data_IF_277987917357
#
_entry.id   IF_277987917357
#
_cell.length_a   1.000
_cell.length_b   1.000
_cell.length_c   1.000
_cell.angle_alpha   90.00
_cell.angle_beta   90.00
_cell.angle_gamma   90.00
#
_symmetry.space_group_name_H-M   'P 1'
#
loop_
_entity.id
_entity.type
_entity.pdbx_description
1 polymer ?
#
# COMPACT_ATOMS: atom_id res chain seq x y z
N UNK A 1 48.65 55.93 -42.91
CA UNK A 1 47.64 56.18 -43.34
C UNK A 1 46.93 54.96 -42.03
N UNK A 2 46.19 54.96 -41.26
CA UNK A 2 45.31 54.45 -40.17
C UNK A 2 44.60 53.53 -40.63
N UNK A 3 44.26 52.52 -39.49
CA UNK A 3 43.42 51.09 -40.67
C UNK A 3 42.28 51.26 -40.15
N UNK A 4 41.32 50.66 -40.79
CA UNK A 4 39.75 50.85 -40.74
C UNK A 4 39.85 49.33 -39.80
N UNK A 5 38.90 50.18 -38.94
CA UNK A 5 38.00 49.34 -37.66
C UNK A 5 37.06 48.62 -38.02
N UNK A 6 37.00 47.49 -38.30
CA UNK A 6 35.31 46.93 -38.09
C UNK A 6 34.70 46.88 -37.01
N UNK A 7 33.58 47.08 -37.08
CA UNK A 7 32.67 47.07 -35.68
C UNK A 7 31.87 45.79 -35.87
N UNK A 8 32.22 44.88 -34.58
CA UNK A 8 31.62 44.27 -34.57
C UNK A 8 30.17 44.24 -33.84
N UNK A 9 29.15 44.38 -35.04
CA UNK A 9 27.86 43.91 -34.38
C UNK A 9 27.35 43.35 -33.92
N UNK A 10 27.47 42.69 -32.16
CA UNK A 10 26.83 42.11 -31.89
C UNK A 10 25.40 42.53 -31.53
N UNK A 11 24.42 41.41 -32.10
CA UNK A 11 22.85 41.62 -32.20
C UNK A 11 22.85 41.18 -31.02
N UNK A 12 21.85 42.38 -30.08
CA UNK A 12 21.30 42.10 -28.72
C UNK A 12 19.47 41.64 -29.53
N UNK A 13 19.26 40.52 -29.30
CA UNK A 13 18.37 39.48 -29.89
C UNK A 13 16.77 39.79 -28.52
N UNK A 14 15.92 40.48 -29.00
CA UNK A 14 14.97 41.07 -28.28
C UNK A 14 15.03 39.95 -26.73
N UNK A 15 14.99 40.44 -25.89
CA UNK A 15 14.60 39.33 -24.67
C UNK A 15 12.87 39.01 -24.86
N UNK A 16 12.48 40.58 -24.67
CA UNK A 16 10.66 40.99 -24.49
C UNK A 16 10.75 39.22 -25.88
N UNK A 17 10.54 39.38 -26.83
CA UNK A 17 10.40 38.50 -27.71
C UNK A 17 10.55 36.95 -27.23
N UNK A 18 11.70 36.30 -27.16
CA UNK A 18 11.81 35.54 -26.41
C UNK A 18 10.52 35.27 -24.69
N UNK A 19 10.72 36.14 -24.06
CA UNK A 19 9.69 35.96 -23.16
C UNK A 19 8.20 35.60 -23.17
N UNK A 20 8.04 36.28 -24.49
CA UNK A 20 6.65 36.30 -25.27
C UNK A 20 6.57 34.87 -25.76
N UNK A 21 7.40 34.23 -26.15
CA UNK A 21 7.24 32.93 -27.33
C UNK A 21 7.62 32.11 -26.34
N UNK A 22 8.25 32.28 -24.81
CA UNK A 22 8.41 31.13 -23.84
C UNK A 22 7.01 31.09 -23.12
N UNK A 23 6.02 32.01 -22.84
CA UNK A 23 4.88 32.43 -22.14
C UNK A 23 3.86 31.58 -22.95
N UNK A 24 4.04 32.25 -24.50
CA UNK A 24 2.90 31.43 -25.43
C UNK A 24 3.38 29.56 -25.36
N UNK A 25 3.96 29.26 -25.26
CA UNK A 25 5.07 28.09 -25.53
C UNK A 25 4.08 27.44 -24.34
N UNK A 26 4.24 27.93 -23.11
CA UNK A 26 3.76 27.08 -21.81
C UNK A 26 2.32 27.09 -21.66
N UNK A 27 2.02 28.61 -22.04
CA UNK A 27 0.38 28.49 -21.72
C UNK A 27 -0.14 27.95 -23.19
N UNK A 28 0.36 26.94 -24.27
CA UNK A 28 0.02 26.10 -25.23
C UNK A 28 0.47 24.62 -25.23
N UNK A 29 1.01 24.59 -23.79
CA UNK A 29 0.94 22.85 -24.27
C UNK A 29 0.21 22.31 -22.71
N UNK A 30 -1.17 22.07 -22.49
CA UNK A 30 -2.01 20.97 -22.43
C UNK A 30 -1.37 20.21 -21.39
N UNK A 31 -1.08 20.60 -20.09
CA UNK A 31 -0.60 19.27 -19.31
C UNK A 31 -1.36 17.76 -19.53
N UNK A 32 -0.98 17.28 -19.87
CA UNK A 32 -1.66 15.92 -20.07
C UNK A 32 -2.30 16.23 -18.83
N UNK A 33 -3.66 15.56 -19.24
CA UNK A 33 -4.73 14.95 -18.24
C UNK A 33 -4.24 13.60 -17.53
N UNK A 34 -3.93 13.51 -16.69
CA UNK A 34 -3.28 12.32 -16.04
C UNK A 34 -4.50 11.14 -16.40
N UNK A 35 -4.13 9.91 -17.40
CA UNK A 35 -4.49 8.31 -17.09
C UNK A 35 -4.94 7.90 -16.08
N UNK A 36 -5.78 7.67 -15.35
CA UNK A 36 -6.29 7.01 -14.53
C UNK A 36 -4.93 5.70 -14.15
N UNK A 37 -4.45 5.40 -13.11
CA UNK A 37 -3.05 4.78 -12.46
C UNK A 37 -3.39 4.07 -11.12
N UNK A 38 -2.86 3.23 -11.00
CA UNK A 38 -2.82 2.58 -9.23
C UNK A 38 -1.48 2.37 -8.98
N UNK A 39 -1.29 2.86 -8.21
CA UNK A 39 0.17 2.46 -7.13
C UNK A 39 -0.32 2.18 -5.74
N UNK A 40 0.55 0.51 -5.70
CA UNK A 40 0.37 0.34 -4.61
C UNK A 40 1.38 0.41 -3.56
N UNK A 41 1.33 0.19 -2.52
CA UNK A 41 1.78 0.95 -1.23
C UNK A 41 2.19 0.23 -0.13
N UNK A 42 2.53 -0.75 0.27
CA UNK A 42 3.86 -1.11 -0.63
C UNK A 42 3.68 -2.46 -1.79
N UNK A 43 4.79 -1.91 -2.52
CA UNK A 43 4.59 -2.85 -4.01
C UNK A 43 5.17 -4.20 -3.12
N UNK A 44 5.90 -4.41 -2.56
CA UNK A 44 6.64 -5.73 -1.89
C UNK A 44 5.89 -5.64 -0.40
N UNK A 45 5.33 -6.57 0.18
CA UNK A 45 4.57 -6.27 1.49
C UNK A 45 5.29 -7.83 2.06
N UNK A 46 5.36 -7.57 3.45
CA UNK A 46 4.84 -8.77 3.79
C UNK A 46 4.11 -9.27 4.44
N UNK A 47 3.74 -11.00 4.12
CA UNK A 47 2.57 -11.42 5.33
C UNK A 47 1.81 -10.95 6.38
N UNK A 48 0.94 -10.51 6.52
CA UNK A 48 0.44 -9.76 7.88
C UNK A 48 0.51 -8.45 7.74
N UNK A 49 1.11 -7.61 6.77
CA UNK A 49 1.23 -6.31 6.51
C UNK A 49 -0.60 -6.02 5.67
N UNK A 50 -0.25 -4.48 5.89
CA UNK A 50 -1.37 -3.76 5.19
C UNK A 50 -0.73 -3.02 3.75
N UNK A 51 -1.35 -3.39 2.47
CA UNK A 51 -1.24 -2.70 1.39
C UNK A 51 -2.48 -2.03 0.53
N UNK A 52 -2.03 -0.67 0.39
CA UNK A 52 -2.91 0.18 -0.15
C UNK A 52 -2.73 0.45 -1.42
N UNK A 53 -4.27 0.41 -2.37
CA UNK A 53 -3.83 0.56 -3.76
C UNK A 53 -4.07 1.88 -3.96
N UNK A 54 -3.65 2.84 -4.21
CA UNK A 54 -3.35 4.74 -4.66
C UNK A 54 -4.75 4.62 -5.66
N UNK A 55 -5.34 5.32 -6.34
CA UNK A 55 -5.84 5.98 -7.01
C UNK A 55 -5.54 6.91 -7.27
N UNK A 56 -5.06 7.32 -8.70
CA UNK A 56 -4.21 8.98 -9.19
C UNK A 56 -5.16 8.80 -10.46
N UNK A 57 -5.58 10.13 -10.81
CA UNK A 57 -5.88 10.34 -11.90
C UNK A 57 -7.12 10.15 -12.25
N UNK A 58 -7.96 9.79 -11.21
CA UNK A 58 -9.59 9.28 -11.49
C UNK A 58 -10.06 10.69 -11.99
N UNK A 59 -10.91 10.65 -12.99
CA UNK A 59 -11.71 11.44 -13.37
C UNK A 59 -12.82 12.21 -12.73
N UNK A 60 -13.07 13.46 -12.91
CA UNK A 60 -13.74 14.27 -12.02
C UNK A 60 -15.51 13.74 -11.83
N UNK A 61 -15.80 13.27 -13.15
CA UNK A 61 -17.27 13.03 -13.29
C UNK A 61 -17.64 11.36 -13.27
N UNK A 62 -16.38 10.95 -11.89
CA UNK A 62 -17.07 9.17 -11.75
C UNK A 62 -18.19 9.61 -10.68
N UNK A 63 -19.11 8.40 -11.16
CA UNK A 63 -20.42 7.87 -10.34
C UNK A 63 -20.65 6.61 -9.16
N UNK A 64 -19.09 5.74 -9.66
CA UNK A 64 -18.50 4.54 -9.66
C UNK A 64 -17.57 4.14 -9.23
N UNK A 65 -16.83 3.39 -8.29
CA UNK A 65 -16.11 2.36 -8.13
C UNK A 65 -16.10 1.03 -8.29
N UNK A 66 -15.29 -0.04 -9.03
CA UNK A 66 -15.30 -1.31 -9.15
C UNK A 66 -14.33 -2.16 -8.97
N UNK A 67 -13.81 -2.66 -7.82
CA UNK A 67 -12.43 -3.61 -7.71
C UNK A 67 -12.58 -4.88 -8.39
N UNK A 68 -11.61 -5.65 -9.09
CA UNK A 68 -11.76 -6.64 -9.73
C UNK A 68 -10.24 -7.56 -8.88
N UNK A 69 -10.44 -8.75 -8.80
CA UNK A 69 -8.61 -9.51 -8.57
C UNK A 69 -8.72 -9.82 -10.09
N UNK A 70 -7.33 -10.05 -10.32
CA UNK A 70 -7.00 -10.05 -11.57
C UNK A 70 -7.12 -8.72 -12.38
N UNK A 71 -6.60 -9.29 -13.84
CA UNK A 71 -6.48 -8.20 -14.96
C UNK A 71 -7.76 -7.99 -15.64
N UNK A 72 -9.43 -8.38 -15.31
CA UNK A 72 -10.57 -9.09 -15.83
C UNK A 72 -11.47 -8.55 -15.12
N UNK A 73 -12.29 -7.82 -16.10
CA UNK A 73 -13.83 -6.92 -15.54
C UNK A 73 -14.94 -7.57 -15.25
N UNK A 74 -14.55 -9.33 -14.45
CA UNK A 74 -15.46 -9.85 -14.68
C UNK A 74 -16.38 -10.04 -13.03
N UNK A 75 -17.62 -10.29 -13.19
CA UNK A 75 -18.55 -10.67 -11.90
C UNK A 75 -18.02 -11.50 -10.81
N UNK A 76 -17.27 -12.93 -10.95
CA UNK A 76 -16.82 -13.70 -10.38
C UNK A 76 -15.46 -12.92 -9.48
N UNK A 77 -14.66 -12.33 -10.54
CA UNK A 77 -13.92 -11.37 -10.22
C UNK A 77 -14.37 -10.73 -8.98
N UNK A 78 -15.04 -9.81 -9.26
CA UNK A 78 -15.55 -8.48 -8.42
C UNK A 78 -15.31 -8.35 -6.79
N UNK A 79 -14.37 -7.52 -6.10
CA UNK A 79 -14.16 -7.56 -4.54
C UNK A 79 -14.99 -6.59 -4.42
N UNK A 80 -15.01 -5.30 -4.81
CA UNK A 80 -16.36 -4.58 -4.01
C UNK A 80 -16.39 -3.70 -5.15
N UNK A 81 -17.87 -3.29 -5.14
CA UNK A 81 -18.54 -1.81 -5.71
C UNK A 81 -18.50 -0.53 -4.84
N UNK A 82 -18.37 0.44 -4.89
CA UNK A 82 -19.05 1.71 -4.70
C UNK A 82 -19.53 2.13 -5.00
N UNK A 83 -20.53 2.77 -4.66
CA UNK A 83 -21.67 3.99 -5.41
C UNK A 83 -21.37 5.00 -4.79
N UNK A 84 -20.86 6.18 -5.67
CA UNK A 84 -20.45 7.67 -4.74
C UNK A 84 -22.01 8.55 -4.81
N UNK A 85 -23.06 8.30 -5.34
CA UNK A 85 -24.22 8.65 -5.46
C UNK A 85 -24.70 8.75 -4.59
N UNK A 86 -24.98 7.19 -3.86
CA UNK A 86 -25.53 6.77 -2.32
C UNK A 86 -24.34 6.63 -1.18
N UNK A 87 -23.21 6.74 -1.46
CA UNK A 87 -22.09 6.44 -0.48
C UNK A 87 -21.52 5.42 0.13
N UNK A 88 -22.49 4.24 -0.95
CA UNK A 88 -22.52 2.95 -0.10
C UNK A 88 -21.44 1.76 -0.45
N UNK A 89 -20.76 1.27 -0.04
CA UNK A 89 -20.06 -0.14 -0.72
C UNK A 89 -20.78 -1.08 -0.39
N UNK A 90 -20.36 -2.19 -1.96
CA UNK A 90 -21.55 -2.95 -1.96
C UNK A 90 -20.50 -4.29 -2.10
N UNK A 91 -20.07 -5.81 -1.17
CA UNK A 91 -19.20 -6.61 -1.21
C UNK A 91 -19.39 -7.43 -2.88
N UNK A 92 -18.61 -7.93 -3.50
CA UNK A 92 -18.86 -8.94 -4.72
C UNK A 92 -18.48 -10.45 -4.24
N UNK A 93 -18.21 -10.98 -5.11
CA UNK A 93 -17.65 -12.63 -4.87
C UNK A 93 -16.33 -12.46 -4.43
N UNK A 94 -15.24 -11.76 -4.88
CA UNK A 94 -14.07 -12.19 -4.46
C UNK A 94 -13.33 -11.44 -3.28
N UNK A 95 -14.56 -11.05 -2.41
CA UNK A 95 -14.51 -10.26 -1.45
C UNK A 95 -14.37 -10.76 -0.08
N UNK A 96 -12.95 -10.75 0.26
CA UNK A 96 -12.44 -11.54 1.37
C UNK A 96 -13.07 -11.13 2.97
N UNK A 97 -13.44 -9.79 3.12
CA UNK A 97 -13.71 -8.92 4.32
C UNK A 97 -12.81 -8.29 4.91
N UNK A 98 -11.62 -8.63 4.46
CA UNK A 98 -10.39 -7.83 4.35
C UNK A 98 -9.90 -6.78 3.58
N UNK A 99 -11.00 -6.31 2.44
CA UNK A 99 -10.52 -5.27 2.12
C UNK A 99 -11.60 -3.90 2.08
N UNK A 100 -11.08 -3.09 2.47
CA UNK A 100 -11.70 -1.62 2.29
C UNK A 100 -11.57 -0.65 1.47
N UNK A 101 -12.77 -0.30 1.17
CA UNK A 101 -12.81 0.55 -0.39
C UNK A 101 -13.05 2.04 0.66
N UNK A 102 -12.20 3.08 -0.23
CA UNK A 102 -12.11 4.69 0.76
C UNK A 102 -13.24 5.33 -0.87
N UNK A 103 -14.08 6.18 -0.21
CA UNK A 103 -14.57 7.66 -1.27
C UNK A 103 -13.96 7.81 -2.51
N UNK A 104 -12.15 7.87 -2.63
CA UNK A 104 -11.37 8.14 -3.59
C UNK A 104 -11.46 7.09 -4.84
N UNK A 105 -11.69 5.55 -4.05
CA UNK A 105 -11.77 4.67 -5.04
C UNK A 105 -10.32 3.77 -4.57
N UNK A 106 -9.35 4.34 -4.15
CA UNK A 106 -8.35 3.46 -3.22
C UNK A 106 -9.00 2.58 -2.35
N UNK A 107 -7.93 0.98 -2.75
CA UNK A 107 -8.44 -0.57 -1.76
C UNK A 107 -7.49 -0.04 -0.97
N UNK A 108 -7.67 -0.29 0.29
CA UNK A 108 -6.59 -1.30 1.65
C UNK A 108 -6.92 -2.76 1.54
N UNK A 109 -6.11 -3.22 1.36
CA UNK A 109 -5.90 -4.88 2.00
C UNK A 109 -5.42 -4.97 3.66
N UNK A 110 -6.21 -5.39 4.48
CA UNK A 110 -5.52 -5.50 5.42
C UNK A 110 -5.16 -7.24 5.87
N UNK A 111 -4.23 -7.34 6.75
CA UNK A 111 -3.26 -8.44 7.01
C UNK A 111 -3.05 -9.18 5.72
N UNK A 112 -2.62 -8.94 4.65
CA UNK A 112 -2.35 -9.60 3.29
C UNK A 112 -1.49 -10.91 3.32
N UNK A 113 -2.11 -11.77 3.05
CA UNK A 113 -1.47 -13.45 2.82
C UNK A 113 -0.77 -13.84 1.35
N UNK A 114 0.07 -14.23 1.43
CA UNK A 114 0.92 -14.82 -0.02
C UNK A 114 -0.01 -15.21 -1.24
N UNK A 115 -1.33 -15.84 -0.80
CA UNK A 115 -2.64 -15.51 -1.96
C UNK A 115 -2.85 -14.12 -2.40
N UNK A 116 -2.89 -13.07 -1.74
CA UNK A 116 -3.53 -11.95 -1.83
C UNK A 116 -2.38 -10.74 -3.31
N UNK A 117 -1.34 -12.07 -3.51
CA UNK A 117 -0.46 -11.66 -4.50
C UNK A 117 -0.63 -11.93 -5.80
N UNK A 118 -0.55 -10.17 -6.62
CA UNK A 118 -0.89 -10.56 -7.86
C UNK A 118 -1.60 -8.89 -8.66
N UNK A 119 -2.18 -9.36 -9.94
CA UNK A 119 -3.13 -7.92 -9.88
C UNK A 119 -4.35 -7.37 -9.78
N UNK A 120 -4.38 -6.54 -9.55
CA UNK A 120 -6.03 -5.80 -9.50
C UNK A 120 -6.46 -4.85 -10.20
N UNK A 121 -7.61 -4.79 -10.23
CA UNK A 121 -8.17 -3.96 -11.58
C UNK A 121 -8.96 -2.98 -11.01
N UNK A 122 -8.85 -1.79 -11.14
CA UNK A 122 -10.52 -0.89 -10.73
C UNK A 122 -11.01 -0.32 -12.01
N UNK A 123 -12.12 -0.42 -12.55
CA UNK A 123 -12.89 0.03 -13.10
C UNK A 123 -13.59 1.18 -12.69
N UNK A 124 -13.66 2.52 -13.20
CA UNK A 124 -14.27 3.54 -12.92
C UNK A 124 -15.52 4.29 -13.82
N UNK A 125 -16.69 3.96 -13.41
CA UNK A 125 -17.99 4.37 -14.16
C UNK A 125 -18.04 5.88 -14.07
N UNK A 126 -18.30 6.64 -15.27
CA UNK A 126 -18.40 8.09 -15.46
C UNK A 126 -19.64 8.32 -15.41
N UNK A 127 -20.03 9.71 -15.74
CA UNK A 127 -21.54 9.99 -15.41
C UNK A 127 -22.56 9.55 -16.71
N UNK A 128 -21.48 9.64 -17.63
CA UNK A 128 -21.78 8.96 -19.04
C UNK A 128 -22.00 7.52 -19.24
N UNK A 129 -21.90 6.51 -18.34
CA UNK A 129 -21.54 5.32 -18.63
C UNK A 129 -20.67 4.85 -19.22
N UNK A 130 -19.72 5.91 -19.69
CA UNK A 130 -18.39 5.22 -19.95
C UNK A 130 -17.33 4.66 -18.74
N UNK A 131 -16.53 3.78 -19.51
CA UNK A 131 -15.25 3.13 -18.31
C UNK A 131 -14.08 3.51 -18.22
N UNK A 132 -13.37 3.48 -16.94
CA UNK A 132 -11.76 3.97 -17.79
C UNK A 132 -11.37 2.49 -16.41
N UNK A 133 -10.33 1.95 -16.74
CA UNK A 133 -10.02 0.54 -16.38
C UNK A 133 -8.33 1.17 -16.09
N UNK A 134 -7.73 0.97 -15.03
CA UNK A 134 -6.55 0.58 -14.41
C UNK A 134 -6.16 -0.53 -13.40
N UNK A 135 -4.79 -0.92 -14.08
CA UNK A 135 -4.87 -2.07 -13.42
C UNK A 135 -3.09 -2.04 -12.27
N UNK A 136 -3.28 -2.50 -10.64
CA UNK A 136 -1.92 -2.51 -10.31
C UNK A 136 -1.60 -3.81 -9.64
N UNK A 137 -0.24 -4.20 -9.07
CA UNK A 137 0.05 -5.63 -9.06
C UNK A 137 0.96 -4.70 -7.79
N UNK A 138 0.64 -6.04 -6.42
CA UNK A 138 1.52 -5.87 -5.69
C UNK A 138 2.14 -7.73 -4.94
N UNK A 139 2.95 -7.55 -4.42
CA UNK A 139 3.71 -9.26 -3.95
C UNK A 139 3.39 -9.04 -2.28
N UNK A 140 3.42 -10.31 -2.14
CA UNK A 140 3.46 -10.93 -0.53
C UNK A 140 4.83 -11.69 -0.19
N UNK A 141 5.68 -11.35 0.55
CA UNK A 141 6.65 -12.12 1.23
C UNK A 141 6.27 -13.30 2.34
N UNK A 142 6.57 -14.49 2.60
CA UNK A 142 6.42 -14.95 4.21
C UNK A 142 7.11 -14.30 4.70
N UNK A 143 6.64 -13.94 5.93
CA UNK A 143 7.16 -13.36 7.07
C UNK A 143 8.56 -14.18 8.03
N UNK A 144 9.65 -13.38 7.69
CA UNK A 144 10.85 -13.70 8.44
C UNK A 144 10.95 -14.11 9.76
N UNK A 145 9.39 -14.24 10.43
CA UNK A 145 9.12 -14.28 12.57
C UNK A 145 9.05 -15.87 12.57
N UNK A 146 9.53 -16.91 11.62
CA UNK A 146 9.75 -18.65 12.26
C UNK A 146 11.03 -18.64 12.38
N UNK A 147 11.93 -18.44 12.52
CA UNK A 147 13.35 -18.95 12.80
C UNK A 147 13.84 -18.03 13.93
N UNK A 148 13.22 -18.46 15.02
CA UNK A 148 14.43 -18.49 16.05
C UNK A 148 15.18 -19.59 16.03
N UNK A 149 16.57 -19.15 16.09
CA UNK A 149 17.48 -20.19 15.95
C UNK A 149 17.74 -20.63 17.44
N UNK A 150 16.71 -22.16 17.69
CA UNK A 150 16.86 -22.46 18.53
C UNK A 150 18.28 -23.29 18.60
N UNK A 151 19.60 -22.32 19.11
CA UNK A 151 20.47 -22.93 19.21
C UNK A 151 21.02 -23.81 20.60
N UNK A 152 20.57 -24.91 20.29
CA UNK A 152 20.68 -26.54 20.65
C UNK A 152 21.97 -26.07 21.52
N UNK A 153 21.50 -26.02 23.15
CA UNK A 153 22.56 -26.43 24.07
C UNK A 153 23.07 -28.07 24.01
N UNK A 154 24.09 -28.62 23.62
CA UNK A 154 24.67 -29.84 23.57
C UNK A 154 24.77 -30.62 24.30
N UNK A 155 24.20 -31.36 24.84
CA UNK A 155 24.48 -33.17 25.35
C UNK A 155 26.25 -33.22 25.82
N UNK A 156 26.62 -33.07 26.48
CA UNK A 156 27.62 -33.93 27.52
C UNK A 156 28.49 -32.97 28.41
N UNK A 157 28.75 -33.40 29.53
CA UNK A 157 28.63 -34.73 30.19
C UNK A 157 28.63 -34.57 32.10
N UNK A 158 27.79 -35.11 32.32
CA UNK A 158 27.98 -35.77 34.07
C UNK A 158 29.49 -35.94 34.48
N UNK A 159 29.44 -34.76 35.61
CA UNK A 159 30.28 -35.41 36.77
C UNK A 159 29.64 -35.83 38.14
N UNK A 160 29.47 -36.93 38.42
CA UNK A 160 29.09 -37.75 40.28
C UNK A 160 29.95 -36.78 41.17
N UNK A 161 28.82 -37.19 42.01
CA UNK A 161 28.62 -36.24 43.22
C UNK A 161 30.10 -35.80 44.64
N UNK A 162 29.84 -34.89 44.73
CA UNK A 162 30.42 -34.48 46.16
C UNK A 162 29.55 -34.14 47.35
N UNK A 163 29.35 -34.72 48.38
CA UNK A 163 29.30 -34.54 49.83
C UNK A 163 29.88 -33.14 50.17
N UNK A 164 28.85 -32.23 51.07
CA UNK A 164 28.81 -31.07 51.92
C UNK A 164 27.93 -30.57 52.37
N UNK A 165 27.83 -31.34 53.65
CA UNK A 165 26.77 -30.49 54.19
C UNK A 165 26.59 -29.01 54.29
N UNK A 166 25.54 -28.22 54.23
CA UNK A 166 24.91 -26.80 55.40
C UNK A 166 23.30 -27.27 55.35
N UNK A 167 22.70 -27.13 56.87
CA UNK A 167 21.81 -26.86 56.62
C UNK A 167 21.87 -25.13 56.86
N UNK A 168 20.19 -25.15 56.28
CA UNK A 168 19.42 -23.58 56.64
C UNK A 168 18.62 -23.27 56.24
N UNK A 169 17.93 -24.28 57.66
CA UNK A 169 16.23 -23.40 58.23
C UNK A 169 15.83 -22.77 57.67
N UNK A 170 14.64 -22.07 57.02
CA UNK A 170 14.00 -21.33 57.35
C UNK A 170 12.39 -21.70 57.00
N UNK A 171 11.51 -21.75 58.48
CA UNK A 171 10.01 -22.11 58.45
C UNK A 171 9.81 -21.03 58.43
N UNK A 172 7.89 -20.97 57.47
CA UNK A 172 6.62 -20.72 57.72
C UNK A 172 5.75 -21.00 56.35
N UNK A 173 5.39 -22.01 57.29
CA UNK A 173 3.89 -21.70 57.64
C UNK A 173 2.74 -21.35 56.31
N UNK A 174 1.74 -22.24 56.11
CA UNK A 174 0.69 -22.37 55.50
C UNK A 174 -0.47 -21.14 55.64
N UNK A 175 -0.82 -20.76 54.49
CA UNK A 175 -2.56 -20.14 54.39
C UNK A 175 -3.07 -20.22 53.67
N UNK A 176 -4.06 -21.74 53.58
CA UNK A 176 -5.11 -21.63 52.72
C UNK A 176 -6.24 -21.10 52.88
N UNK A 177 -7.18 -20.42 52.05
CA UNK A 177 -8.24 -20.19 51.82
C UNK A 177 -9.49 -20.47 50.52
N UNK A 178 -10.38 -20.74 50.43
CA UNK A 178 -11.42 -21.49 49.68
C UNK A 178 -12.34 -20.53 49.07
N UNK A 179 -12.51 -20.22 47.67
CA UNK A 179 -14.06 -19.67 47.21
C UNK A 179 -15.36 -19.23 47.71
N UNK A 180 -16.34 -18.58 47.27
CA UNK A 180 -16.69 -18.68 45.59
C UNK A 180 -17.76 -17.44 45.21
N UNK A 181 -18.44 -17.43 44.05
CA UNK A 181 -19.63 -17.07 43.80
C UNK A 181 -19.59 -15.66 42.99
N UNK A 182 -19.86 -15.62 42.14
CA UNK A 182 -21.19 -14.28 41.22
C UNK A 182 -20.45 -14.29 39.71
N UNK A 183 -22.50 -14.40 39.63
CA UNK A 183 -23.14 -14.04 38.18
C UNK A 183 -23.04 -12.72 37.92
N UNK A 184 -22.58 -12.67 36.54
CA UNK A 184 -23.59 -12.19 35.38
C UNK A 184 -23.11 -11.96 34.35
#
# INVERSE_FOLDING_TARGET
MQPASACARRGCIPWQGILLAVSLLTFWNPQPTGQLTIEPVPVDAAEGTDVLLLVHNASENVVGYTWFKGNITDSRHQIVSYSILTQTATPGTAFSGRETIYPNGSLLFVNVTQEDTGSYTLQTTRNDFSNEVATGEFRVHASAQAQEPHLGKGTRASPSPRTGCDEHRWTGASGQARSPDGLL
#
